data_IF_055733804531
#
_entry.id   IF_055733804531
#
_cell.length_a   1.000
_cell.length_b   1.000
_cell.length_c   1.000
_cell.angle_alpha   90.00
_cell.angle_beta   90.00
_cell.angle_gamma   90.00
#
_symmetry.space_group_name_H-M   'P 1'
#
loop_
_entity.id
_entity.type
_entity.pdbx_description
1 polymer ?
#
# COMPACT_ATOMS: atom_id res chain seq x y z
N UNK A 1 0.27 -2.51 -30.48
CA UNK A 1 1.09 -3.53 -30.38
C UNK A 1 2.03 -4.07 -29.26
N UNK A 2 2.85 -3.20 -29.65
CA UNK A 2 4.07 -3.10 -28.73
C UNK A 2 3.34 -2.71 -27.23
N UNK A 3 2.66 -1.67 -27.40
CA UNK A 3 2.78 -0.84 -26.20
C UNK A 3 1.44 -2.09 -24.89
N UNK A 4 0.68 -2.61 -25.85
CA UNK A 4 0.02 -3.75 -24.77
C UNK A 4 1.26 -5.06 -24.22
N UNK A 5 1.94 -5.37 -24.99
CA UNK A 5 3.04 -6.11 -24.61
C UNK A 5 3.41 -5.45 -23.60
N UNK A 6 3.88 -4.39 -23.58
CA UNK A 6 4.66 -3.13 -22.69
C UNK A 6 3.86 -3.55 -21.09
N UNK A 7 2.52 -2.73 -21.22
CA UNK A 7 1.91 -3.20 -20.05
C UNK A 7 1.58 -4.79 -19.39
N UNK A 8 1.38 -5.69 -19.86
CA UNK A 8 1.70 -6.86 -19.69
C UNK A 8 2.74 -6.98 -18.97
N UNK A 9 3.91 -7.24 -19.39
CA UNK A 9 5.66 -7.06 -19.01
C UNK A 9 5.74 -6.29 -18.14
N UNK A 10 4.72 -4.99 -17.61
CA UNK A 10 5.33 -4.37 -16.79
C UNK A 10 4.37 -5.32 -15.27
N UNK A 11 3.25 -5.57 -15.28
CA UNK A 11 2.09 -6.31 -14.93
C UNK A 11 3.17 -7.55 -13.67
N UNK A 12 3.38 -8.20 -15.19
CA UNK A 12 3.71 -9.55 -14.47
C UNK A 12 5.59 -9.58 -14.11
N UNK A 13 6.32 -8.31 -14.90
CA UNK A 13 7.67 -8.15 -14.35
C UNK A 13 7.20 -7.66 -12.52
N UNK A 14 6.43 -6.69 -12.17
CA UNK A 14 5.84 -6.50 -10.81
C UNK A 14 5.52 -7.62 -9.81
N UNK A 15 4.98 -8.71 -10.41
CA UNK A 15 4.29 -9.47 -9.66
C UNK A 15 5.40 -10.34 -9.58
N UNK A 16 5.98 -10.94 -10.21
CA UNK A 16 7.56 -11.72 -10.23
C UNK A 16 8.63 -11.28 -9.68
N UNK A 17 8.44 -10.54 -9.91
CA UNK A 17 9.58 -9.17 -8.47
C UNK A 17 9.14 -9.37 -7.41
N UNK A 18 8.42 -9.26 -7.48
CA UNK A 18 8.02 -9.08 -5.75
C UNK A 18 7.65 -10.47 -5.39
N UNK A 19 7.37 -11.62 -6.00
CA UNK A 19 7.38 -12.81 -5.46
C UNK A 19 8.49 -13.34 -5.20
N UNK A 20 9.79 -13.33 -5.92
CA UNK A 20 11.16 -13.82 -6.41
C UNK A 20 11.96 -12.94 -5.63
N UNK A 21 11.76 -11.64 -5.20
CA UNK A 21 12.25 -10.53 -4.29
C UNK A 21 12.49 -11.24 -3.18
N UNK A 22 13.89 -11.13 -2.64
CA UNK A 22 14.46 -11.33 -1.06
C UNK A 22 13.96 -10.10 -0.37
N UNK A 23 13.35 -9.24 -0.61
CA UNK A 23 13.44 -8.01 -0.11
C UNK A 23 12.21 -7.69 0.67
N UNK A 24 11.95 -8.90 1.52
CA UNK A 24 10.85 -8.73 2.11
C UNK A 24 11.14 -8.13 4.14
N UNK A 25 10.34 -8.44 4.50
CA UNK A 25 10.57 -7.88 5.74
C UNK A 25 11.44 -8.39 6.41
N UNK A 26 12.72 -7.50 7.53
CA UNK A 26 13.40 -8.45 8.32
C UNK A 26 12.51 -9.02 9.20
N UNK A 27 12.86 -10.45 10.20
CA UNK A 27 12.30 -10.95 11.37
C UNK A 27 12.30 -9.69 12.08
N UNK A 28 11.42 -9.49 12.65
CA UNK A 28 10.83 -8.83 13.63
C UNK A 28 11.53 -8.12 14.46
N UNK A 29 12.23 -7.15 15.50
CA UNK A 29 13.26 -7.20 16.55
C UNK A 29 12.10 -6.75 17.39
N UNK A 30 10.83 -6.49 17.67
CA UNK A 30 9.74 -6.08 18.61
C UNK A 30 8.32 -6.20 18.29
N UNK A 31 7.53 -6.14 19.31
CA UNK A 31 6.21 -6.90 18.85
C UNK A 31 5.09 -6.05 18.25
N UNK A 32 5.23 -5.44 17.41
CA UNK A 32 4.47 -3.99 16.49
C UNK A 32 4.17 -5.21 15.13
N UNK A 33 3.91 -6.37 15.28
CA UNK A 33 3.06 -7.17 14.19
C UNK A 33 2.10 -6.54 13.75
N UNK A 34 1.70 -5.82 14.22
CA UNK A 34 0.04 -5.19 13.80
C UNK A 34 0.33 -3.54 12.68
N UNK A 35 1.50 -2.98 13.16
CA UNK A 35 2.09 -1.84 11.90
C UNK A 35 2.65 -3.09 10.81
N UNK A 36 2.72 -4.53 11.17
CA UNK A 36 3.36 -5.12 9.70
C UNK A 36 2.09 -5.68 8.65
N UNK A 37 1.49 -6.01 9.26
CA UNK A 37 -0.09 -6.79 8.98
C UNK A 37 -0.90 -5.50 8.10
N UNK A 38 -0.80 -4.07 8.64
CA UNK A 38 -1.32 -2.86 7.68
C UNK A 38 -0.36 -2.67 6.40
N UNK A 39 0.54 -2.65 6.95
CA UNK A 39 1.09 -2.53 5.71
C UNK A 39 1.00 -3.63 4.11
N UNK A 40 1.05 -5.00 5.21
CA UNK A 40 0.82 -5.94 3.79
C UNK A 40 -0.33 -5.94 3.25
N UNK A 41 -1.63 -5.80 4.19
CA UNK A 41 -2.67 -5.27 3.67
C UNK A 41 -2.84 -4.34 2.30
N UNK A 42 -2.37 -3.04 3.22
CA UNK A 42 -2.94 -2.10 1.89
C UNK A 42 -1.77 -2.39 0.54
N UNK A 43 -0.37 -3.59 0.75
CA UNK A 43 0.01 -3.81 -0.41
C UNK A 43 -0.11 -4.49 -1.37
N UNK A 44 -0.96 -5.35 -0.57
CA UNK A 44 -1.83 -6.43 -1.58
C UNK A 44 -3.03 -6.31 -2.07
N UNK A 45 -3.53 -4.82 -1.56
CA UNK A 45 -4.83 -3.92 -1.43
C UNK A 45 -4.48 -2.97 -3.27
N UNK A 46 -3.35 -2.58 -2.94
CA UNK A 46 -3.32 -1.73 -3.82
C UNK A 46 -2.30 -2.48 -5.28
N UNK A 47 -1.58 -3.22 -4.87
CA UNK A 47 -0.87 -4.41 -5.54
C UNK A 47 -2.25 -4.70 -6.47
N UNK A 48 -3.24 -5.30 -5.88
CA UNK A 48 -4.20 -5.93 -6.95
C UNK A 48 -5.08 -4.89 -8.05
N UNK A 49 -5.43 -3.86 -7.23
CA UNK A 49 -6.13 -2.62 -7.48
C UNK A 49 -4.93 -1.99 -8.97
N UNK A 50 -3.96 -2.23 -8.70
CA UNK A 50 -2.04 -1.97 -9.55
C UNK A 50 -3.04 -2.79 -11.38
N UNK A 51 -2.73 -4.18 -10.85
CA UNK A 51 -2.66 -5.20 -11.47
C UNK A 51 -3.53 -4.86 -12.58
N UNK A 52 -5.33 -4.55 -11.77
CA UNK A 52 -6.30 -4.94 -13.02
C UNK A 52 -6.43 -3.68 -13.53
N UNK A 53 -6.06 -2.43 -13.06
CA UNK A 53 -6.21 -0.82 -13.81
C UNK A 53 -5.34 -1.05 -14.84
N UNK A 54 -4.00 -1.72 -14.47
CA UNK A 54 -2.96 -1.57 -16.33
C UNK A 54 -3.00 -2.86 -17.06
N UNK A 55 -3.42 -3.89 -16.58
CA UNK A 55 -4.32 -5.54 -17.34
C UNK A 55 -6.03 -4.49 -18.46
N UNK A 56 -6.17 -3.70 -17.60
CA UNK A 56 -7.29 -3.48 -18.14
C UNK A 56 -7.61 -2.53 -19.14
N UNK A 57 -6.88 -1.50 -18.88
CA UNK A 57 -5.96 -0.73 -20.11
C UNK A 57 -5.02 -1.42 -20.94
N UNK A 58 -4.31 -2.36 -20.80
CA UNK A 58 -3.81 -3.08 -22.20
C UNK A 58 -5.30 -3.75 -22.80
N UNK A 59 -5.73 -4.25 -22.15
CA UNK A 59 -7.52 -5.27 -22.54
C UNK A 59 -7.86 -3.82 -23.57
N UNK A 60 -8.09 -2.32 -23.19
CA UNK A 60 -9.16 -1.38 -23.91
C UNK A 60 -7.90 -0.80 -25.06
N UNK A 61 -6.60 -1.05 -25.25
CA UNK A 61 -5.42 -0.72 -26.05
C UNK A 61 -5.63 -1.88 -27.51
N UNK A 62 -5.52 -3.17 -27.08
CA UNK A 62 -5.73 -4.21 -27.75
C UNK A 62 -7.30 -4.43 -28.57
N UNK A 63 -8.44 -4.02 -28.10
CA UNK A 63 -9.74 -4.51 -27.96
C UNK A 63 -10.07 -3.19 -28.23
N UNK A 64 -10.01 -1.83 -28.39
CA UNK A 64 -10.45 -0.83 -29.15
C UNK A 64 -9.01 -0.08 -30.03
N UNK A 65 -8.34 -0.82 -30.50
CA UNK A 65 -7.24 -0.32 -31.01
C UNK A 65 -7.88 0.15 -32.23
N UNK A 66 -7.54 1.06 -33.14
CA UNK A 66 -7.98 1.90 -34.23
C UNK A 66 -7.74 0.35 -35.38
N UNK A 67 -9.17 0.92 -36.49
CA UNK A 67 -8.96 -0.02 -37.17
C UNK A 67 -10.45 0.63 -38.67
N UNK A 68 -9.90 0.94 -39.57
CA UNK A 68 -10.23 1.49 -40.65
C UNK A 68 -12.04 1.28 -41.27
N UNK A 69 -12.68 2.43 -41.08
CA UNK A 69 -14.06 1.96 -41.05
C UNK A 69 -14.60 2.47 -39.49
N UNK A 70 -13.79 2.04 -38.15
CA UNK A 70 -14.16 2.03 -37.24
C UNK A 70 -14.77 3.12 -35.82
N UNK A 71 -15.99 3.70 -36.08
CA UNK A 71 -15.79 5.04 -35.62
C UNK A 71 -16.22 4.52 -33.74
N UNK A 72 -15.31 5.48 -32.74
CA UNK A 72 -15.98 5.66 -31.65
C UNK A 72 -17.68 5.52 -31.52
N UNK A 73 -18.16 5.27 -30.57
CA UNK A 73 -19.26 5.06 -29.78
C UNK A 73 -19.13 6.61 -28.80
N UNK A 74 -20.10 6.91 -28.94
CA UNK A 74 -19.73 8.58 -28.05
C UNK A 74 -20.89 8.06 -26.94
N UNK A 75 -20.82 7.68 -26.29
CA UNK A 75 -21.07 7.62 -24.75
C UNK A 75 -20.50 8.09 -23.63
N UNK A 76 -20.90 9.59 -23.19
CA UNK A 76 -20.27 10.72 -22.02
C UNK A 76 -20.75 10.06 -21.28
N UNK A 77 -21.81 9.47 -20.50
CA UNK A 77 -21.97 9.32 -19.28
C UNK A 77 -22.84 7.81 -19.35
N UNK A 78 -22.89 7.28 -17.86
CA UNK A 78 -23.44 6.00 -17.75
C UNK A 78 -23.04 5.59 -16.01
N UNK A 79 -24.46 6.73 -15.90
CA UNK A 79 -24.68 6.44 -14.05
C UNK A 79 -24.86 5.27 -13.11
N UNK A 80 -25.03 4.05 -14.00
CA UNK A 80 -24.59 2.71 -13.39
C UNK A 80 -23.42 2.56 -12.88
N UNK A 81 -22.28 2.87 -14.25
CA UNK A 81 -20.73 2.27 -14.29
C UNK A 81 -20.17 3.49 -13.38
N UNK A 82 -20.75 4.48 -13.23
CA UNK A 82 -20.16 5.66 -12.20
C UNK A 82 -20.51 5.46 -10.76
N UNK A 83 -21.68 4.83 -10.52
CA UNK A 83 -21.91 4.62 -9.25
C UNK A 83 -21.39 3.51 -8.75
N UNK A 84 -21.41 2.44 -9.38
CA UNK A 84 -20.39 0.79 -9.06
C UNK A 84 -19.33 0.89 -8.89
N UNK A 85 -18.63 2.01 -9.82
CA UNK A 85 -17.08 2.44 -9.25
C UNK A 85 -16.54 3.02 -8.03
N UNK A 86 -17.55 4.03 -8.20
CA UNK A 86 -17.70 4.88 -6.87
C UNK A 86 -17.37 4.05 -5.21
N UNK A 87 -18.90 3.21 -5.16
CA UNK A 87 -19.31 2.33 -4.29
C UNK A 87 -17.82 0.97 -4.11
N UNK A 88 -17.25 1.03 -5.43
CA UNK A 88 -15.81 0.32 -4.91
C UNK A 88 -14.77 1.03 -4.33
N UNK A 89 -14.40 1.76 -5.36
CA UNK A 89 -13.73 2.83 -4.71
C UNK A 89 -13.55 3.36 -3.06
N UNK A 90 -14.79 4.01 -2.74
CA UNK A 90 -15.29 3.97 -1.50
C UNK A 90 -15.02 2.89 -0.63
N UNK A 91 -15.04 1.50 -0.21
CA UNK A 91 -15.03 0.88 -0.30
C UNK A 91 -13.52 0.38 0.36
N UNK A 92 -12.68 0.25 -1.19
CA UNK A 92 -11.26 0.09 -1.25
C UNK A 92 -10.41 1.42 -0.58
N UNK A 93 -10.83 2.23 -0.26
CA UNK A 93 -10.43 3.40 0.56
C UNK A 93 -10.49 3.47 1.92
N UNK A 94 -11.85 2.65 2.29
CA UNK A 94 -12.38 2.67 3.75
C UNK A 94 -11.15 1.07 4.44
N UNK A 95 -10.72 0.56 3.84
CA UNK A 95 -10.47 -0.77 3.51
C UNK A 95 -9.14 -0.32 4.10
N UNK A 96 -8.33 0.16 3.59
CA UNK A 96 -6.81 0.91 3.54
C UNK A 96 -6.86 1.95 5.05
N UNK A 97 -7.56 2.69 5.26
CA UNK A 97 -7.88 3.59 6.24
C UNK A 97 -7.69 2.98 7.77
N UNK A 98 -9.21 2.17 7.84
CA UNK A 98 -10.08 1.85 8.92
C UNK A 98 -8.75 1.26 9.74
N UNK A 99 -7.71 0.12 9.46
CA UNK A 99 -6.87 -0.59 9.98
C UNK A 99 -6.09 0.34 10.13
N UNK A 100 -5.24 1.30 9.38
CA UNK A 100 -4.40 2.56 9.64
C UNK A 100 -4.68 2.84 10.75
N UNK A 101 -5.86 3.53 11.17
CA UNK A 101 -6.08 4.34 12.21
C UNK A 101 -6.62 3.54 13.52
N UNK A 102 -6.76 2.05 13.74
CA UNK A 102 -6.47 1.56 14.89
C UNK A 102 -4.88 1.32 15.33
N UNK A 103 -4.13 0.95 14.53
CA UNK A 103 -2.78 0.80 14.18
C UNK A 103 -2.63 2.09 14.76
N UNK A 104 -2.34 3.41 14.78
CA UNK A 104 -2.14 4.65 15.15
C UNK A 104 -2.77 5.07 16.25
N UNK A 105 -4.01 4.53 17.07
CA UNK A 105 -4.88 4.83 18.60
C UNK A 105 -3.48 4.14 18.93
N UNK A 106 -3.20 2.86 18.32
CA UNK A 106 -2.13 1.98 19.74
C UNK A 106 -0.53 2.27 19.62
N UNK A 107 -0.09 3.11 18.29
CA UNK A 107 1.18 3.40 18.80
C UNK A 107 1.44 4.72 19.14
N UNK A 108 0.50 6.05 19.46
CA UNK A 108 0.97 6.82 19.89
C UNK A 108 0.06 6.69 21.31
N UNK A 109 -0.31 5.67 21.48
CA UNK A 109 -0.60 5.67 23.38
C UNK A 109 0.74 4.73 23.53
N UNK A 110 1.57 5.34 25.07
CA UNK A 110 2.39 4.75 25.55
C UNK A 110 1.86 3.77 26.84
N UNK A 111 2.25 2.76 26.95
CA UNK A 111 1.73 1.49 27.51
C UNK A 111 2.16 2.08 29.17
N UNK A 112 1.59 2.10 30.09
CA UNK A 112 1.48 2.10 31.29
C UNK A 112 2.22 1.76 32.19
N UNK A 113 3.10 0.81 31.63
CA UNK A 113 4.27 0.48 32.43
C UNK A 113 6.01 0.27 31.57
N UNK A 114 5.68 1.02 30.70
CA UNK A 114 7.08 1.57 29.81
C UNK A 114 7.94 2.18 30.64
N UNK A 115 9.40 1.45 30.47
CA UNK A 115 10.33 2.51 31.25
C UNK A 115 11.00 3.92 30.33
N UNK A 116 10.62 4.65 31.23
CA UNK A 116 11.16 5.85 30.71
C UNK A 116 12.37 5.76 30.24
N UNK A 117 12.98 6.31 29.24
CA UNK A 117 14.48 6.65 28.40
C UNK A 117 14.73 7.78 28.10
N UNK A 118 15.66 8.67 28.74
CA UNK A 118 16.31 10.09 28.22
C UNK A 118 17.67 9.61 27.02
N UNK A 119 17.20 10.08 25.63
CA UNK A 119 17.88 10.28 24.52
C UNK A 119 17.95 11.82 24.28
N UNK A 120 19.59 11.93 24.12
CA UNK A 120 20.36 13.03 23.79
C UNK A 120 20.93 13.08 22.64
N UNK A 121 20.90 13.43 21.33
CA UNK A 121 20.78 13.45 20.38
C UNK A 121 21.95 14.64 20.03
N UNK A 122 23.33 14.16 19.65
CA UNK A 122 24.19 15.01 19.43
C UNK A 122 24.61 15.10 17.71
N UNK A 123 25.60 15.64 17.23
CA UNK A 123 26.30 15.42 15.86
C UNK A 123 27.14 14.64 15.77
N UNK A 124 26.88 13.44 15.01
CA UNK A 124 26.98 12.24 14.93
C UNK A 124 27.26 10.86 16.28
N UNK A 125 26.67 11.44 17.27
CA UNK A 125 26.49 11.14 18.63
C UNK A 125 25.35 10.54 19.43
N UNK A 126 25.17 9.74 19.80
CA UNK A 126 23.86 9.49 20.34
C UNK A 126 24.15 9.40 21.94
N UNK A 127 23.39 9.50 23.31
CA UNK A 127 23.64 9.22 24.56
C UNK A 127 22.16 8.76 25.38
N UNK A 128 22.16 7.44 26.09
CA UNK A 128 21.12 7.08 26.57
C UNK A 128 21.13 7.69 27.97
N UNK A 129 20.25 7.65 28.49
CA UNK A 129 20.00 7.75 30.32
C UNK A 129 18.34 7.15 30.80
N UNK A 130 19.18 5.50 31.36
CA UNK A 130 17.97 4.92 32.00
C UNK A 130 18.04 5.02 33.35
N UNK A 131 16.79 5.03 33.97
CA UNK A 131 16.22 5.05 35.20
C UNK A 131 17.04 4.10 36.02
N UNK A 132 17.37 4.81 37.43
CA UNK A 132 17.97 4.10 38.24
C UNK A 132 16.76 3.57 39.07
N UNK A 133 17.59 2.41 40.06
CA UNK A 133 16.02 1.70 40.94
C UNK A 133 15.56 2.80 41.92
N UNK A 134 15.14 4.10 41.77
CA UNK A 134 14.11 4.38 42.61
C UNK A 134 13.11 5.41 41.23
N UNK A 135 13.55 4.60 40.43
CA UNK A 135 12.66 4.92 38.87
C UNK A 135 12.52 6.17 38.46
N UNK A 136 13.94 7.10 38.87
CA UNK A 136 14.02 8.52 38.49
C UNK A 136 15.43 8.68 37.68
N UNK A 137 15.16 9.70 36.91
CA UNK A 137 15.94 9.78 35.40
C UNK A 137 16.89 10.60 36.06
#
# INVERSE_FOLDING_TARGET
MAVVLVLVLIVVGSVLFHLLSPWWWTPIASNWDYIDNTIIISFWITGIVFAAVVLFMAYCVFRFRHREGNRAAYEPENKRLESWLMIVTALGVTALLVPGLFVWSRFVTVPGDATAIEVVAQQWQWSFRLPSKDGKL
#
